data_IF_909161275469
#
_entry.id   IF_909161275469
#
_cell.length_a   1.000
_cell.length_b   1.000
_cell.length_c   1.000
_cell.angle_alpha   90.00
_cell.angle_beta   90.00
_cell.angle_gamma   90.00
#
_symmetry.space_group_name_H-M   'P 1'
#
loop_
_entity.id
_entity.type
_entity.pdbx_description
1 polymer ?
#
# COMPACT_ATOMS: atom_id res chain seq x y z
N UNK A 1 21.70 19.31 -67.07
CA UNK A 1 22.76 19.03 -65.40
C UNK A 1 21.71 20.16 -64.41
N UNK A 2 20.95 21.10 -64.64
CA UNK A 2 20.20 21.74 -63.52
C UNK A 2 19.14 20.75 -63.15
N UNK A 3 18.06 20.31 -64.60
CA UNK A 3 17.34 18.90 -64.18
C UNK A 3 17.75 17.95 -63.15
N UNK A 4 18.65 17.28 -63.84
CA UNK A 4 19.81 16.31 -62.92
C UNK A 4 19.28 16.57 -61.43
N UNK A 5 20.24 17.95 -61.41
CA UNK A 5 20.45 18.13 -59.81
C UNK A 5 19.77 18.21 -59.42
N UNK A 6 18.55 18.90 -59.47
CA UNK A 6 17.08 18.88 -59.18
C UNK A 6 16.70 17.43 -58.30
N UNK A 7 16.59 16.70 -59.44
CA UNK A 7 16.01 15.08 -59.33
C UNK A 7 16.52 14.18 -58.79
N UNK A 8 17.97 14.62 -58.58
CA UNK A 8 18.73 14.10 -56.98
C UNK A 8 18.54 14.58 -55.76
N UNK A 9 18.23 15.92 -55.93
CA UNK A 9 18.25 16.62 -54.33
C UNK A 9 16.72 15.93 -53.74
N UNK A 10 15.92 15.98 -54.64
CA UNK A 10 14.56 15.85 -54.37
C UNK A 10 14.73 14.06 -53.99
N UNK A 11 15.30 12.89 -54.34
CA UNK A 11 15.47 11.59 -54.53
C UNK A 11 16.21 11.78 -52.86
N UNK A 12 17.65 12.26 -52.53
CA UNK A 12 17.79 12.28 -51.57
C UNK A 12 16.88 12.64 -50.42
N UNK A 13 15.92 13.98 -50.53
CA UNK A 13 14.83 14.43 -49.72
C UNK A 13 14.29 13.43 -49.00
N UNK A 14 13.40 12.39 -50.09
CA UNK A 14 12.44 11.89 -49.70
C UNK A 14 12.83 10.52 -48.97
N UNK A 15 14.26 10.18 -49.43
CA UNK A 15 14.59 9.03 -48.84
C UNK A 15 15.27 9.52 -47.42
N UNK A 16 15.43 10.42 -46.89
CA UNK A 16 15.78 11.56 -45.61
C UNK A 16 14.29 11.14 -44.84
N UNK A 17 13.16 11.43 -45.16
CA UNK A 17 12.06 11.98 -45.18
C UNK A 17 11.38 10.17 -45.00
N UNK A 18 11.23 9.41 -45.58
CA UNK A 18 10.90 7.97 -45.14
C UNK A 18 11.62 7.30 -43.98
N UNK A 19 12.88 7.41 -43.94
CA UNK A 19 13.57 7.24 -42.65
C UNK A 19 13.24 7.45 -41.64
N UNK A 20 13.18 9.17 -41.35
CA UNK A 20 12.76 9.48 -40.54
C UNK A 20 11.40 9.43 -39.75
N UNK A 21 10.32 9.48 -41.31
CA UNK A 21 8.57 8.94 -40.48
C UNK A 21 8.77 7.82 -39.79
N UNK A 22 9.83 6.50 -40.24
CA UNK A 22 10.01 5.08 -40.28
C UNK A 22 9.86 5.30 -38.46
N UNK A 23 11.55 5.43 -38.52
CA UNK A 23 11.47 5.94 -36.68
C UNK A 23 10.75 6.24 -35.79
N UNK A 24 10.16 7.55 -36.68
CA UNK A 24 9.01 8.17 -35.76
C UNK A 24 8.23 7.32 -35.65
N UNK A 25 7.79 6.17 -36.36
CA UNK A 25 6.55 4.99 -36.05
C UNK A 25 7.03 4.28 -34.95
N UNK A 26 7.99 3.91 -35.24
CA UNK A 26 8.91 2.82 -34.34
C UNK A 26 9.01 3.28 -32.57
N UNK A 27 9.47 4.70 -32.78
CA UNK A 27 9.80 5.43 -31.40
C UNK A 27 8.34 5.60 -30.49
N UNK A 28 6.76 5.76 -31.80
CA UNK A 28 5.71 6.21 -31.30
C UNK A 28 4.73 4.67 -30.79
N UNK A 29 5.10 3.58 -31.27
CA UNK A 29 5.01 2.44 -30.96
C UNK A 29 5.57 1.71 -29.59
N UNK A 30 7.31 2.35 -29.27
CA UNK A 30 7.81 1.37 -28.42
C UNK A 30 7.00 2.28 -26.98
N UNK A 31 6.71 3.94 -27.06
CA UNK A 31 6.00 4.94 -25.97
C UNK A 31 4.90 3.69 -25.60
N UNK A 32 3.80 3.74 -26.49
CA UNK A 32 2.78 2.91 -26.46
C UNK A 32 3.27 1.73 -25.55
N UNK A 33 4.00 1.02 -25.84
CA UNK A 33 4.23 -0.23 -24.86
C UNK A 33 4.55 -0.23 -23.69
N UNK A 34 5.79 0.79 -23.85
CA UNK A 34 6.38 1.42 -22.18
C UNK A 34 5.50 2.13 -21.11
N UNK A 35 4.22 2.78 -21.59
CA UNK A 35 2.99 3.35 -21.09
C UNK A 35 2.17 1.86 -20.60
N UNK A 36 2.21 0.74 -21.55
CA UNK A 36 1.21 0.07 -21.24
C UNK A 36 2.05 -1.13 -19.90
N UNK A 37 3.29 -1.44 -20.19
CA UNK A 37 4.10 -1.76 -19.18
C UNK A 37 3.78 -0.77 -17.88
N UNK A 38 4.58 0.53 -18.17
CA UNK A 38 4.51 1.59 -16.85
C UNK A 38 2.62 1.08 -16.04
N UNK A 39 1.78 1.06 -16.69
CA UNK A 39 0.56 0.75 -16.21
C UNK A 39 0.12 -0.51 -15.32
N UNK A 40 0.58 -1.33 -16.10
CA UNK A 40 0.57 -3.10 -15.21
C UNK A 40 1.57 -3.43 -14.14
N UNK A 41 2.72 -2.19 -13.96
CA UNK A 41 3.42 -2.43 -13.17
C UNK A 41 3.12 -1.58 -11.95
N UNK A 42 1.59 -0.46 -12.19
CA UNK A 42 1.45 0.14 -11.16
C UNK A 42 0.75 -0.33 -10.84
N UNK A 43 0.33 -1.28 -11.45
CA UNK A 43 -1.29 -2.16 -11.06
C UNK A 43 -0.69 -3.06 -9.68
N UNK A 44 0.51 -3.47 -10.34
CA UNK A 44 0.71 -4.63 -9.42
C UNK A 44 1.75 -3.98 -8.35
N UNK A 45 2.12 -2.40 -8.20
CA UNK A 45 2.47 -2.06 -6.93
C UNK A 45 1.77 -1.54 -5.97
N UNK A 46 0.44 -1.17 -6.70
CA UNK A 46 -1.29 -1.14 -5.41
C UNK A 46 -1.51 -1.95 -4.78
N UNK A 47 -1.42 -3.23 -5.42
CA UNK A 47 -2.20 -4.82 -4.90
C UNK A 47 -0.92 -4.86 -4.49
N UNK A 48 0.18 -5.17 -4.17
CA UNK A 48 1.27 -5.61 -3.23
C UNK A 48 1.10 -4.52 -2.08
N UNK A 49 1.19 -2.84 -2.20
CA UNK A 49 1.00 -2.20 -0.97
C UNK A 49 -0.38 -2.60 -0.16
N UNK A 50 -1.58 -2.63 -0.89
CA UNK A 50 -2.84 -3.22 -0.55
C UNK A 50 -2.04 -4.56 0.73
N UNK A 51 -2.11 -5.49 0.24
CA UNK A 51 -1.80 -6.46 0.38
C UNK A 51 -0.77 -6.33 1.94
N UNK A 52 0.54 -5.86 1.60
CA UNK A 52 1.22 -5.06 3.06
C UNK A 52 0.73 -4.28 3.72
N UNK A 53 -0.13 -3.37 3.57
CA UNK A 53 -0.96 -2.77 4.34
C UNK A 53 -1.94 -3.62 5.19
N UNK A 54 -2.57 -4.59 4.59
CA UNK A 54 -3.54 -5.39 5.20
C UNK A 54 -2.74 -6.53 6.29
N UNK A 55 -1.57 -6.93 5.74
CA UNK A 55 -0.70 -7.82 6.95
C UNK A 55 -0.43 -7.05 8.21
N UNK A 56 -0.02 -5.66 8.09
CA UNK A 56 0.38 -4.60 8.95
C UNK A 56 -1.02 -4.65 9.83
N UNK A 57 -2.00 -4.56 9.35
CA UNK A 57 -3.46 -4.52 10.55
C UNK A 57 -3.79 -5.69 10.86
N UNK A 58 -3.88 -6.95 10.07
CA UNK A 58 -4.02 -7.77 11.04
C UNK A 58 -2.56 -8.84 11.91
N UNK A 59 -1.77 -8.13 11.44
CA UNK A 59 -0.81 -8.15 13.07
C UNK A 59 -0.82 -7.38 14.04
N UNK A 60 -1.58 -5.80 13.98
CA UNK A 60 -2.05 -4.79 14.77
C UNK A 60 -3.19 -5.20 15.69
N UNK A 61 -3.97 -6.38 15.60
CA UNK A 61 -5.65 -6.82 15.53
C UNK A 61 -4.62 -8.13 16.13
N UNK A 62 -4.70 -7.86 17.59
CA UNK A 62 -4.33 -9.27 18.60
C UNK A 62 -3.18 -9.71 18.96
N UNK A 63 -1.88 -8.58 19.71
CA UNK A 63 -1.34 -8.71 20.76
C UNK A 63 -3.01 -9.01 21.71
N UNK A 64 -3.09 -9.96 22.19
CA UNK A 64 -4.28 -10.29 22.48
C UNK A 64 -4.21 -10.06 23.94
N UNK A 65 -4.61 -9.72 24.56
CA UNK A 65 -4.78 -9.21 25.98
C UNK A 65 -3.49 -10.39 26.73
N UNK A 66 -2.34 -10.28 27.04
CA UNK A 66 -1.48 -11.63 27.47
C UNK A 66 -2.32 -11.76 28.56
N UNK A 67 -2.48 -13.51 28.67
CA UNK A 67 -2.33 -13.90 30.45
C UNK A 67 -2.28 -12.73 31.24
N UNK A 68 -0.98 -12.50 31.63
CA UNK A 68 -0.54 -11.64 32.23
C UNK A 68 -0.92 -9.82 32.34
N UNK A 69 -1.37 -9.36 31.43
CA UNK A 69 -1.61 -7.87 31.19
C UNK A 69 -3.65 -8.29 31.93
N UNK A 70 -4.25 -9.58 32.00
CA UNK A 70 -5.69 -9.99 32.39
C UNK A 70 -4.96 -10.32 33.64
N UNK A 71 -4.35 -10.81 34.39
CA UNK A 71 -3.91 -10.98 36.34
C UNK A 71 -3.58 -9.71 35.93
N UNK A 72 -2.78 -8.97 35.61
CA UNK A 72 -2.21 -7.45 36.30
C UNK A 72 -3.80 -6.47 36.41
N UNK A 73 -4.82 -6.69 35.58
CA UNK A 73 -6.02 -5.66 35.59
C UNK A 73 -6.88 -6.49 36.38
N UNK A 74 -6.50 -8.06 36.73
CA UNK A 74 -7.53 -8.56 37.85
C UNK A 74 -7.00 -8.21 39.08
N UNK A 75 -5.81 -7.96 39.12
CA UNK A 75 -5.27 -7.99 40.93
C UNK A 75 -5.52 -6.08 41.22
N UNK A 76 -5.06 -5.40 40.33
CA UNK A 76 -5.60 -4.36 40.05
C UNK A 76 -7.58 -3.66 40.66
N UNK A 77 -8.01 -4.69 39.80
CA UNK A 77 -9.21 -4.58 40.14
C UNK A 77 -9.83 -5.00 41.60
N UNK A 78 -8.96 -6.35 42.42
CA UNK A 78 -9.50 -6.61 43.38
C UNK A 78 -8.93 -5.71 44.56
N UNK A 79 -7.50 -5.10 44.52
CA UNK A 79 -7.16 -4.16 45.34
C UNK A 79 -7.83 -2.64 45.00
N UNK A 80 -8.54 -2.52 44.10
CA UNK A 80 -9.32 -0.83 43.90
C UNK A 80 -10.64 -1.38 44.55
N UNK A 81 -10.91 -2.99 44.84
CA UNK A 81 -12.47 -2.95 46.00
C UNK A 81 -12.59 -2.10 47.09
N UNK A 82 -13.85 -1.46 47.08
CA UNK A 82 -14.42 -1.05 48.31
C UNK A 82 -14.19 -1.69 49.64
N UNK A 83 -14.37 -2.96 49.65
CA UNK A 83 -13.45 -3.85 51.29
C UNK A 83 -12.70 -4.26 51.18
N UNK A 84 -11.73 -3.60 50.00
CA UNK A 84 -9.78 -3.83 50.21
C UNK A 84 -9.69 -2.17 50.35
N UNK A 85 -10.13 -1.33 51.11
CA UNK A 85 -10.25 -0.09 51.46
C UNK A 85 -9.79 0.79 49.91
N UNK A 86 -10.06 0.07 49.15
CA UNK A 86 -10.16 1.12 47.45
C UNK A 86 -10.95 1.55 46.92
N UNK A 87 -10.55 2.79 46.05
CA UNK A 87 -11.60 3.89 45.35
C UNK A 87 -12.49 3.03 44.57
N UNK A 88 -13.83 3.29 44.81
CA UNK A 88 -15.08 2.40 44.08
C UNK A 88 -14.65 3.05 42.58
N UNK A 89 -14.59 4.53 42.52
CA UNK A 89 -14.65 4.84 41.03
C UNK A 89 -13.48 4.16 40.20
N UNK A 90 -12.07 4.00 40.77
CA UNK A 90 -10.89 2.77 40.06
C UNK A 90 -11.32 1.58 40.01
N UNK A 91 -12.00 1.17 40.90
CA UNK A 91 -12.76 -0.94 40.96
C UNK A 91 -13.54 -0.86 39.47
N UNK A 92 -14.81 0.32 39.28
CA UNK A 92 -15.28 0.37 38.07
C UNK A 92 -14.46 0.57 37.01
N UNK A 93 -13.54 1.49 36.53
CA UNK A 93 -12.50 1.07 35.63
C UNK A 93 -12.24 -0.20 35.38
N UNK A 94 -11.62 -0.59 36.23
CA UNK A 94 -10.42 -2.07 35.86
C UNK A 94 -11.57 -3.07 35.82
N UNK A 95 -12.96 -2.91 36.50
CA UNK A 95 -14.20 -3.65 36.05
C UNK A 95 -14.22 -3.96 34.89
N UNK A 96 -14.54 -2.24 34.26
CA UNK A 96 -15.05 -2.17 32.57
C UNK A 96 -13.78 -2.74 31.61
N UNK A 97 -12.32 -2.60 32.14
CA UNK A 97 -11.29 -3.18 31.37
C UNK A 97 -11.54 -4.57 30.93
N UNK A 98 -11.60 -5.20 32.54
CA UNK A 98 -11.44 -6.73 32.99
C UNK A 98 -12.40 -7.60 31.75
N UNK A 99 -13.51 -6.78 31.97
CA UNK A 99 -14.92 -7.82 31.01
C UNK A 99 -14.55 -7.47 29.79
N UNK A 100 -14.19 -6.09 29.40
CA UNK A 100 -13.74 -6.11 27.78
C UNK A 100 -12.67 -7.42 27.03
N UNK A 101 -11.69 -7.12 28.10
CA UNK A 101 -10.40 -8.19 27.93
C UNK A 101 -11.51 -9.69 28.03
N UNK A 102 -12.50 -10.16 28.54
CA UNK A 102 -13.08 -11.24 28.94
C UNK A 102 -13.96 -12.04 27.86
N UNK A 103 -14.44 -10.63 27.19
CA UNK A 103 -15.70 -10.33 25.64
C UNK A 103 -14.62 -10.72 24.87
N UNK A 104 -13.64 -10.34 24.69
CA UNK A 104 -12.72 -10.39 23.19
C UNK A 104 -12.21 -11.37 22.69
N UNK A 105 -12.72 -12.44 23.28
CA UNK A 105 -12.36 -14.12 23.53
C UNK A 105 -13.74 -15.01 23.49
N UNK A 106 -14.51 -14.45 22.95
CA UNK A 106 -16.10 -14.91 22.74
C UNK A 106 -16.75 -15.30 20.91
#
# INVERSE_FOLDING_TARGET
MLTIGLSAVLIVTLIILFACISENINLKMEVEELKRQNEIQRFKYSSIYREYVRLLMESGTLKSTTPDIKEAVHYAMVKAHPDNGGKQEDFVKFRKLYERMNNEYR
#
